data_IF_491511059986
#
_entry.id   IF_491511059986
#
_cell.length_a   1.000
_cell.length_b   1.000
_cell.length_c   1.000
_cell.angle_alpha   90.00
_cell.angle_beta   90.00
_cell.angle_gamma   90.00
#
_symmetry.space_group_name_H-M   'P 1'
#
loop_
_entity.id
_entity.type
_entity.pdbx_description
1 polymer ?
#
# COMPACT_ATOMS: atom_id res chain seq x y z
N UNK A 1 30.30 -11.03 -7.82
CA UNK A 1 31.17 -12.46 -7.90
C UNK A 1 32.55 -11.67 -8.56
N UNK A 2 32.76 -11.01 -9.17
CA UNK A 2 34.08 -10.83 -10.18
C UNK A 2 35.22 -10.42 -8.74
N UNK A 3 34.55 -9.78 -8.19
CA UNK A 3 35.48 -8.85 -7.29
C UNK A 3 35.67 -10.24 -5.84
N UNK A 4 35.01 -10.81 -5.15
CA UNK A 4 35.39 -11.79 -4.63
C UNK A 4 36.32 -12.86 -5.41
N UNK A 5 36.27 -13.06 -6.46
CA UNK A 5 36.93 -14.26 -7.20
C UNK A 5 38.24 -13.91 -7.18
N UNK A 6 38.52 -12.04 -7.57
CA UNK A 6 39.62 -11.92 -8.02
C UNK A 6 40.55 -11.25 -6.68
N UNK A 7 39.45 -11.39 -5.15
CA UNK A 7 39.91 -11.07 -4.12
C UNK A 7 40.99 -12.48 -3.12
N UNK A 8 40.22 -13.80 -3.83
CA UNK A 8 40.36 -15.01 -3.46
C UNK A 8 41.47 -15.77 -4.52
N UNK A 9 41.95 -14.99 -5.69
CA UNK A 9 43.00 -15.17 -6.35
C UNK A 9 43.64 -13.92 -7.56
N UNK A 10 44.29 -13.18 -6.18
CA UNK A 10 44.60 -12.42 -6.62
C UNK A 10 45.88 -12.40 -7.94
N UNK A 11 46.57 -13.07 -7.91
CA UNK A 11 47.41 -13.15 -8.82
C UNK A 11 46.95 -13.78 -10.64
N UNK A 12 46.88 -12.76 -11.33
CA UNK A 12 46.41 -12.82 -12.86
C UNK A 12 47.12 -14.06 -13.54
N UNK A 13 48.48 -13.92 -13.46
CA UNK A 13 49.01 -15.35 -14.19
C UNK A 13 48.65 -16.33 -14.18
N UNK A 14 48.34 -16.66 -12.44
CA UNK A 14 48.25 -17.98 -11.76
C UNK A 14 46.80 -18.41 -11.72
N UNK A 15 45.95 -17.15 -11.38
CA UNK A 15 43.98 -17.90 -11.18
C UNK A 15 43.53 -18.56 -12.60
N UNK A 16 42.77 -19.62 -11.98
CA UNK A 16 42.35 -21.07 -12.81
C UNK A 16 41.13 -19.94 -13.66
N UNK A 17 40.74 -18.63 -14.12
CA UNK A 17 39.72 -18.55 -14.77
C UNK A 17 40.32 -17.04 -15.53
N UNK A 18 39.42 -16.55 -16.60
CA UNK A 18 39.81 -15.32 -17.02
C UNK A 18 38.42 -14.45 -17.18
N UNK A 19 38.53 -13.01 -16.90
CA UNK A 19 37.35 -12.34 -16.69
C UNK A 19 37.32 -11.71 -17.63
N UNK A 20 36.08 -11.33 -18.83
CA UNK A 20 36.11 -10.49 -19.81
C UNK A 20 34.72 -9.54 -19.50
N UNK A 21 35.43 -8.25 -19.60
CA UNK A 21 34.40 -7.05 -19.22
C UNK A 21 34.32 -6.44 -20.67
N UNK A 22 33.70 -6.29 -21.46
CA UNK A 22 33.23 -5.58 -22.71
C UNK A 22 31.90 -5.42 -22.92
N UNK A 23 31.17 -4.63 -23.11
CA UNK A 23 29.83 -4.43 -23.76
C UNK A 23 28.94 -5.65 -24.26
N UNK A 24 28.44 -6.23 -23.56
CA UNK A 24 27.46 -7.12 -23.90
C UNK A 24 28.33 -8.68 -24.21
N UNK A 25 29.25 -8.66 -23.70
CA UNK A 25 30.42 -9.97 -23.62
C UNK A 25 31.06 -10.09 -22.68
N UNK A 26 30.56 -9.55 -21.33
CA UNK A 26 30.40 -9.85 -20.23
C UNK A 26 30.88 -11.48 -19.60
N UNK A 27 31.64 -11.86 -19.32
CA UNK A 27 32.18 -13.74 -18.68
C UNK A 27 33.31 -13.96 -17.98
N UNK A 28 32.88 -14.97 -17.12
CA UNK A 28 34.06 -15.67 -16.93
C UNK A 28 34.10 -16.98 -17.05
N UNK A 29 35.15 -17.51 -17.61
CA UNK A 29 35.70 -18.66 -18.16
C UNK A 29 36.72 -19.14 -17.55
N UNK A 30 36.68 -20.81 -17.14
CA UNK A 30 37.57 -21.33 -16.62
C UNK A 30 38.39 -22.22 -17.54
N UNK A 31 39.72 -22.88 -16.49
CA UNK A 31 40.78 -23.48 -17.59
C UNK A 31 39.82 -24.95 -17.80
N UNK A 32 39.27 -25.46 -17.03
CA UNK A 32 38.27 -27.14 -17.69
C UNK A 32 37.57 -26.34 -18.88
N UNK A 33 37.11 -25.28 -19.73
CA UNK A 33 36.05 -24.85 -20.45
C UNK A 33 35.00 -25.00 -20.19
N UNK A 34 34.49 -24.61 -18.55
CA UNK A 34 33.56 -23.74 -18.20
C UNK A 34 33.17 -22.34 -17.89
N UNK A 35 32.13 -22.01 -18.56
CA UNK A 35 31.87 -20.22 -18.86
C UNK A 35 30.94 -19.83 -18.32
N UNK A 36 30.45 -18.94 -17.41
CA UNK A 36 29.44 -18.09 -16.85
C UNK A 36 29.26 -17.11 -18.42
N UNK A 37 28.69 -16.22 -18.95
CA UNK A 37 28.31 -15.33 -19.69
C UNK A 37 26.90 -14.57 -19.65
N UNK A 38 27.12 -13.48 -19.83
CA UNK A 38 25.63 -12.42 -19.29
C UNK A 38 25.35 -12.56 -21.02
N UNK A 39 23.79 -12.69 -20.62
CA UNK A 39 22.96 -12.53 -22.14
C UNK A 39 21.71 -11.36 -21.45
N UNK A 40 21.98 -10.50 -22.33
CA UNK A 40 20.16 -9.84 -22.28
C UNK A 40 19.09 -10.75 -22.39
N UNK A 41 17.63 -10.56 -21.74
CA UNK A 41 16.73 -11.53 -21.38
C UNK A 41 15.66 -11.30 -23.00
N UNK A 42 16.77 -11.77 -23.94
CA UNK A 42 15.90 -12.09 -25.12
C UNK A 42 16.42 -13.09 -26.01
N UNK A 43 14.96 -14.18 -27.01
CA UNK A 43 15.02 -15.24 -27.44
C UNK A 43 16.56 -15.24 -28.16
N UNK A 44 16.42 -14.27 -29.08
CA UNK A 44 17.37 -14.16 -30.09
C UNK A 44 18.99 -14.46 -29.58
N UNK A 45 19.20 -13.83 -28.04
CA UNK A 45 20.58 -13.79 -27.50
C UNK A 45 21.27 -14.88 -27.12
N UNK A 46 20.25 -16.39 -27.38
CA UNK A 46 21.12 -17.75 -26.82
C UNK A 46 20.52 -18.68 -27.86
N UNK A 47 20.07 -18.59 -28.54
CA UNK A 47 19.07 -18.96 -29.79
C UNK A 47 20.67 -19.78 -30.46
N UNK A 48 21.33 -18.96 -31.00
CA UNK A 48 22.78 -19.71 -31.81
C UNK A 48 23.72 -20.32 -30.46
N UNK A 49 23.93 -20.38 -29.47
CA UNK A 49 24.41 -20.70 -28.43
C UNK A 49 24.02 -21.82 -27.89
N UNK A 50 25.13 -22.83 -27.29
CA UNK A 50 24.68 -23.80 -26.19
C UNK A 50 25.17 -23.95 -25.11
N UNK A 51 24.19 -23.88 -23.92
CA UNK A 51 24.28 -23.39 -22.28
C UNK A 51 23.84 -25.42 -21.80
N UNK A 52 24.62 -25.84 -20.63
CA UNK A 52 24.34 -26.46 -20.12
C UNK A 52 23.32 -26.08 -18.91
N UNK A 53 23.54 -24.83 -18.49
CA UNK A 53 22.65 -24.20 -17.17
C UNK A 53 21.83 -22.96 -17.91
N UNK A 54 21.03 -22.58 -17.52
CA UNK A 54 20.19 -21.49 -17.89
C UNK A 54 19.85 -20.64 -16.40
N UNK A 55 20.84 -19.82 -16.33
CA UNK A 55 20.03 -19.04 -14.86
C UNK A 55 19.47 -17.57 -15.43
N UNK A 56 17.90 -17.14 -14.71
CA UNK A 56 16.88 -16.32 -15.13
C UNK A 56 17.22 -15.67 -13.69
N UNK A 57 18.01 -14.70 -13.16
CA UNK A 57 17.54 -13.63 -12.30
C UNK A 57 16.72 -12.50 -12.43
N UNK A 58 15.81 -12.03 -10.96
CA UNK A 58 15.25 -11.30 -10.85
C UNK A 58 13.65 -11.58 -11.98
N UNK A 59 13.41 -12.92 -11.49
CA UNK A 59 12.47 -13.39 -13.05
C UNK A 59 11.29 -13.02 -12.38
N UNK A 60 10.83 -12.35 -11.14
CA UNK A 60 9.59 -11.85 -10.81
C UNK A 60 9.44 -10.57 -11.38
N UNK A 61 10.46 -10.13 -12.22
CA UNK A 61 10.34 -8.61 -12.95
C UNK A 61 9.91 -8.70 -14.41
N UNK A 62 10.05 -9.98 -15.16
CA UNK A 62 9.84 -10.41 -16.44
C UNK A 62 8.00 -10.28 -16.40
N UNK A 63 8.11 -9.14 -17.69
CA UNK A 63 6.54 -9.71 -18.32
C UNK A 63 5.85 -10.66 -18.71
N UNK A 64 5.07 -11.36 -18.68
CA UNK A 64 4.22 -12.51 -19.31
C UNK A 64 4.88 -12.69 -21.20
N UNK A 65 4.83 -11.56 -21.60
CA UNK A 65 5.27 -12.09 -23.22
C UNK A 65 6.61 -12.32 -23.09
N UNK A 66 7.34 -11.67 -22.30
CA UNK A 66 8.85 -11.97 -22.14
C UNK A 66 8.90 -12.80 -21.66
N UNK A 67 8.71 -13.89 -21.18
CA UNK A 67 8.21 -14.90 -20.04
C UNK A 67 7.89 -16.21 -21.59
N UNK A 68 6.88 -15.60 -22.17
CA UNK A 68 6.94 -16.36 -23.42
C UNK A 68 7.82 -16.88 -24.35
N UNK A 69 8.68 -16.18 -24.58
CA UNK A 69 9.73 -15.30 -25.83
C UNK A 69 10.40 -16.70 -25.23
N UNK A 70 11.25 -16.34 -24.06
CA UNK A 70 12.01 -16.74 -23.30
C UNK A 70 12.05 -18.27 -23.17
N UNK A 71 10.58 -18.83 -22.78
CA UNK A 71 10.52 -20.12 -22.50
C UNK A 71 10.69 -20.93 -23.65
N UNK A 72 10.41 -20.54 -25.12
CA UNK A 72 10.29 -20.79 -26.09
C UNK A 72 11.08 -21.15 -26.86
N UNK A 73 12.58 -19.84 -26.45
CA UNK A 73 13.89 -19.90 -26.83
C UNK A 73 14.68 -20.61 -26.11
N UNK A 74 14.32 -21.21 -25.18
CA UNK A 74 15.76 -21.44 -23.84
C UNK A 74 15.22 -23.08 -23.42
N UNK A 75 14.04 -23.54 -23.95
CA UNK A 75 14.08 -25.30 -23.67
C UNK A 75 14.52 -26.00 -24.94
N UNK A 76 14.15 -25.08 -25.75
CA UNK A 76 14.83 -26.39 -27.23
C UNK A 76 16.64 -26.30 -27.16
N UNK A 77 17.15 -25.32 -26.34
CA UNK A 77 18.38 -25.58 -25.58
C UNK A 77 19.17 -26.74 -25.45
N UNK A 78 17.99 -27.05 -24.56
CA UNK A 78 18.11 -28.46 -23.66
C UNK A 78 18.29 -29.98 -23.95
N UNK A 79 17.08 -29.91 -25.29
CA UNK A 79 16.66 -31.08 -25.56
C UNK A 79 17.76 -32.12 -25.96
N UNK A 80 19.17 -31.33 -26.35
CA UNK A 80 20.14 -32.38 -26.82
C UNK A 80 21.09 -32.30 -25.60
N UNK A 81 21.03 -31.76 -24.19
CA UNK A 81 22.19 -32.02 -23.51
C UNK A 81 21.40 -33.06 -22.34
N UNK A 82 22.29 -33.49 -22.06
CA UNK A 82 22.28 -34.50 -20.69
C UNK A 82 22.61 -33.82 -19.67
N UNK A 83 21.32 -33.41 -18.10
CA UNK A 83 21.57 -32.85 -17.38
C UNK A 83 21.20 -31.34 -17.80
N UNK A 84 20.47 -30.92 -18.51
CA UNK A 84 20.67 -29.61 -18.92
C UNK A 84 19.86 -28.97 -17.13
N UNK A 85 20.12 -27.91 -17.08
CA UNK A 85 19.08 -27.08 -16.05
C UNK A 85 18.87 -25.70 -16.19
N UNK A 86 17.84 -25.60 -15.72
CA UNK A 86 17.12 -24.32 -15.81
C UNK A 86 16.81 -23.82 -14.11
N UNK A 87 17.66 -22.78 -14.01
CA UNK A 87 17.62 -21.84 -12.75
C UNK A 87 16.51 -20.63 -12.76
N UNK A 88 15.56 -19.85 -12.02
CA UNK A 88 14.76 -19.51 -11.40
C UNK A 88 14.72 -18.61 -10.34
N UNK A 89 15.76 -17.47 -10.38
CA UNK A 89 15.53 -16.47 -8.91
C UNK A 89 14.76 -15.32 -8.94
N UNK A 90 14.44 -14.45 -7.93
CA UNK A 90 13.90 -13.38 -7.91
C UNK A 90 12.69 -13.10 -6.48
N UNK A 91 12.31 -12.19 -6.42
CA UNK A 91 11.15 -11.82 -5.80
C UNK A 91 10.14 -12.31 -6.40
N UNK A 92 8.76 -12.29 -5.84
CA UNK A 92 7.30 -12.60 -6.28
C UNK A 92 6.87 -11.38 -6.94
N UNK A 93 6.55 -11.66 -8.48
CA UNK A 93 6.08 -10.64 -9.37
C UNK A 93 4.77 -9.76 -8.75
N UNK A 94 4.09 -9.01 -9.17
CA UNK A 94 2.64 -7.83 -8.68
C UNK A 94 2.00 -9.20 -9.08
N UNK A 95 1.70 -9.62 -10.29
CA UNK A 95 0.75 -10.18 -10.06
C UNK A 95 0.78 -11.49 -10.34
N UNK A 96 -0.02 -13.18 -10.21
CA UNK A 96 0.51 -14.21 -10.58
C UNK A 96 0.77 -14.48 -11.96
N UNK A 97 1.75 -13.78 -12.59
CA UNK A 97 1.98 -13.95 -14.05
C UNK A 97 3.53 -14.13 -13.97
N UNK A 98 3.90 -14.24 -15.20
CA UNK A 98 5.50 -14.25 -15.47
C UNK A 98 5.92 -15.44 -15.02
N UNK A 99 7.44 -15.23 -15.56
CA UNK A 99 8.69 -16.53 -15.37
C UNK A 99 8.68 -17.74 -14.12
N UNK A 100 8.83 -16.92 -12.92
CA UNK A 100 9.19 -17.13 -11.63
C UNK A 100 7.46 -17.42 -11.37
N UNK A 101 6.46 -17.09 -10.98
CA UNK A 101 5.21 -17.54 -10.71
C UNK A 101 5.13 -18.85 -11.26
N UNK A 102 5.21 -19.08 -12.38
CA UNK A 102 4.80 -20.16 -13.40
C UNK A 102 5.71 -21.29 -12.86
N UNK A 103 6.83 -21.56 -12.70
CA UNK A 103 7.70 -22.25 -12.10
C UNK A 103 7.53 -22.83 -10.79
N UNK A 104 7.22 -21.48 -9.58
CA UNK A 104 6.87 -21.72 -8.41
C UNK A 104 5.33 -22.54 -8.19
N UNK A 105 4.38 -22.29 -9.02
CA UNK A 105 3.21 -23.04 -8.81
C UNK A 105 3.24 -24.49 -9.11
N UNK A 106 4.26 -24.69 -9.88
CA UNK A 106 4.36 -26.54 -10.77
C UNK A 106 5.75 -27.11 -9.74
N UNK A 107 6.56 -26.26 -9.22
CA UNK A 107 7.18 -27.06 -8.15
C UNK A 107 6.71 -26.91 -6.82
N UNK A 108 5.98 -25.99 -6.36
CA UNK A 108 5.05 -26.55 -4.89
C UNK A 108 3.60 -27.23 -5.47
N UNK A 109 3.18 -27.92 -7.11
CA UNK A 109 2.15 -29.04 -7.11
C UNK A 109 3.22 -30.25 -7.03
N UNK A 110 4.55 -29.93 -6.68
CA UNK A 110 5.21 -31.44 -6.77
C UNK A 110 5.42 -32.28 -8.24
N UNK A 111 5.48 -31.05 -9.31
CA UNK A 111 6.18 -31.75 -10.47
C UNK A 111 6.99 -32.04 -10.53
N UNK A 112 7.20 -33.43 -11.63
CA UNK A 112 8.14 -34.45 -11.48
C UNK A 112 9.82 -33.37 -11.86
N UNK A 113 10.78 -33.32 -12.00
CA UNK A 113 12.20 -32.70 -11.95
C UNK A 113 12.13 -31.16 -12.18
N UNK A 114 10.95 -30.72 -10.97
CA UNK A 114 11.12 -29.61 -10.46
C UNK A 114 11.88 -29.31 -8.82
N UNK A 115 12.73 -28.87 -8.48
CA UNK A 115 12.89 -28.38 -7.41
C UNK A 115 12.84 -26.94 -6.89
N UNK A 116 12.70 -26.59 -5.58
CA UNK A 116 12.25 -25.26 -4.88
C UNK A 116 12.98 -24.71 -3.90
N UNK A 117 13.15 -24.07 -3.37
CA UNK A 117 13.56 -23.66 -2.16
C UNK A 117 12.60 -22.06 -1.93
N UNK A 118 11.60 -22.16 -1.38
CA UNK A 118 11.08 -21.44 -0.94
C UNK A 118 10.99 -20.46 0.24
N UNK A 119 10.97 -19.17 0.05
CA UNK A 119 11.23 -18.11 0.98
C UNK A 119 10.04 -17.30 1.53
N UNK A 120 8.56 -17.33 0.93
CA UNK A 120 7.33 -17.13 1.15
C UNK A 120 7.17 -16.89 2.28
N UNK A 121 6.51 -15.94 2.88
CA UNK A 121 5.58 -15.94 3.79
C UNK A 121 4.21 -16.94 3.65
N UNK A 122 3.75 -17.39 4.61
CA UNK A 122 1.90 -17.95 4.23
C UNK A 122 0.72 -16.63 4.47
N UNK A 123 -0.26 -16.92 3.86
CA UNK A 123 -1.48 -16.65 3.65
C UNK A 123 -1.88 -15.62 5.19
N UNK A 124 -1.62 -16.67 6.12
CA UNK A 124 -1.81 -16.37 7.52
C UNK A 124 -0.94 -16.11 8.53
N UNK A 125 0.05 -15.95 8.24
CA UNK A 125 1.26 -15.16 8.75
C UNK A 125 1.15 -13.64 9.27
N UNK A 126 1.22 -12.84 10.17
CA UNK A 126 1.25 -11.66 9.95
C UNK A 126 2.55 -11.06 9.64
N UNK A 127 2.45 -9.80 8.76
CA UNK A 127 3.31 -9.40 8.03
C UNK A 127 4.06 -8.29 9.09
N UNK A 128 3.57 -8.11 10.30
CA UNK A 128 4.11 -6.73 11.10
C UNK A 128 4.95 -7.87 12.29
N UNK A 129 4.95 -8.73 12.08
CA UNK A 129 5.87 -9.61 13.23
C UNK A 129 7.02 -9.85 12.88
N UNK A 130 7.90 -9.67 13.75
CA UNK A 130 9.39 -9.86 13.60
C UNK A 130 9.71 -11.21 13.38
N UNK A 131 8.99 -12.33 14.09
CA UNK A 131 9.09 -13.56 13.84
C UNK A 131 8.83 -13.67 12.75
N UNK A 132 7.96 -13.56 11.82
CA UNK A 132 7.59 -13.64 10.49
C UNK A 132 8.91 -13.61 9.81
N UNK A 133 9.03 -12.36 9.97
CA UNK A 133 10.16 -11.96 9.16
C UNK A 133 11.81 -12.74 9.43
N UNK A 134 11.97 -12.91 10.55
CA UNK A 134 13.19 -14.00 10.90
C UNK A 134 12.65 -15.35 10.15
N UNK A 135 11.63 -15.78 10.16
CA UNK A 135 11.73 -17.53 9.18
C UNK A 135 11.95 -17.03 7.57
N UNK A 136 11.18 -15.64 7.12
CA UNK A 136 10.88 -15.83 5.87
C UNK A 136 12.43 -15.17 5.17
N UNK A 137 12.76 -13.68 6.18
CA UNK A 137 13.80 -13.13 5.12
C UNK A 137 15.56 -13.70 5.69
N UNK A 138 15.42 -14.68 4.46
CA UNK A 138 16.83 -15.22 4.34
C UNK A 138 18.03 -14.43 5.26
N UNK A 139 18.57 -13.32 4.82
CA UNK A 139 19.30 -12.37 4.76
C UNK A 139 19.56 -11.84 6.48
N UNK A 140 18.41 -12.23 7.10
CA UNK A 140 17.97 -11.27 8.60
C UNK A 140 18.29 -13.02 9.07
N UNK A 141 17.52 -14.16 8.75
CA UNK A 141 17.96 -15.17 9.51
C UNK A 141 19.26 -15.93 9.68
N UNK A 142 20.38 -15.54 8.80
CA UNK A 142 21.69 -15.97 8.64
C UNK A 142 22.67 -14.80 9.53
N UNK A 143 22.10 -13.47 9.73
CA UNK A 143 22.55 -12.68 10.36
C UNK A 143 23.63 -11.44 9.12
N UNK A 144 23.30 -11.46 7.92
CA UNK A 144 23.62 -10.50 6.78
C UNK A 144 22.89 -9.40 7.53
N UNK A 145 21.74 -9.35 7.60
CA UNK A 145 21.16 -8.06 7.57
C UNK A 145 21.04 -7.87 9.24
N UNK A 146 20.87 -6.64 9.29
CA UNK A 146 21.01 -6.35 11.12
C UNK A 146 18.90 -6.22 10.57
N UNK A 147 18.16 -6.57 12.47
CA UNK A 147 17.00 -6.38 12.32
C UNK A 147 16.56 -5.05 12.53
N UNK A 148 17.88 -3.97 12.97
CA UNK A 148 17.13 -2.55 12.38
C UNK A 148 16.81 -1.91 11.41
N UNK A 149 17.68 -2.52 10.20
CA UNK A 149 17.42 -2.37 9.01
C UNK A 149 16.19 -2.60 8.45
N UNK A 150 15.55 -3.41 8.67
CA UNK A 150 14.51 -4.28 8.47
C UNK A 150 13.50 -3.64 9.08
N UNK A 151 13.43 -3.23 10.37
CA UNK A 151 12.50 -2.12 10.79
C UNK A 151 12.61 -1.01 10.27
N UNK A 152 13.49 -0.02 9.71
CA UNK A 152 13.60 1.02 9.28
C UNK A 152 12.84 0.85 7.75
N UNK A 153 13.18 -0.24 6.58
CA UNK A 153 12.48 -0.44 5.51
C UNK A 153 10.89 -0.59 5.69
N UNK A 154 10.37 -1.42 6.65
CA UNK A 154 9.48 -1.08 7.31
C UNK A 154 8.61 -0.28 7.54
N UNK A 155 9.29 0.60 8.39
CA UNK A 155 8.40 1.90 8.77
C UNK A 155 8.33 3.14 7.60
N UNK A 156 9.77 2.79 6.44
CA UNK A 156 9.81 3.70 5.50
C UNK A 156 8.98 3.21 3.74
N UNK A 157 7.79 2.10 4.01
CA UNK A 157 7.21 1.34 2.66
C UNK A 157 6.32 1.18 3.29
N UNK A 158 5.19 0.70 2.05
CA UNK A 158 4.00 0.33 2.55
C UNK A 158 4.50 -1.36 2.95
N UNK A 159 3.09 -1.12 3.37
CA UNK A 159 3.16 -2.42 3.96
C UNK A 159 2.89 -3.94 2.81
N UNK A 160 2.24 -3.67 1.77
CA UNK A 160 2.16 -3.89 0.34
C UNK A 160 3.46 -4.29 0.04
N UNK A 161 4.09 -3.09 -0.51
CA UNK A 161 5.51 -3.45 -0.82
C UNK A 161 6.92 -3.98 0.02
N UNK A 162 6.58 -3.71 1.17
CA UNK A 162 7.22 -4.60 2.43
C UNK A 162 7.58 -6.27 2.06
N UNK A 163 5.42 -6.61 2.56
CA UNK A 163 5.03 -7.84 2.32
C UNK A 163 5.89 -8.55 0.66
N UNK A 164 5.75 -7.68 -0.29
CA UNK A 164 6.52 -8.37 -1.29
C UNK A 164 7.93 -8.58 -1.79
N UNK A 165 8.66 -7.18 -1.05
CA UNK A 165 10.33 -7.44 -1.20
C UNK A 165 10.85 -8.28 -0.37
N UNK A 166 10.34 -8.11 0.80
CA UNK A 166 11.17 -8.89 2.05
C UNK A 166 10.21 -9.91 2.91
N UNK A 167 9.17 -10.35 2.44
CA UNK A 167 8.74 -11.13 2.99
C UNK A 167 8.23 -12.40 1.75
N UNK A 168 8.04 -12.16 0.10
CA UNK A 168 7.82 -13.05 -0.76
C UNK A 168 6.48 -13.39 -0.63
N UNK A 169 5.50 -12.58 -0.12
CA UNK A 169 4.12 -12.34 0.10
C UNK A 169 3.55 -13.26 -1.53
N UNK A 170 2.72 -13.71 -1.74
CA UNK A 170 1.72 -14.30 -2.63
C UNK A 170 1.33 -12.90 -3.69
N UNK A 171 1.11 -12.79 -4.69
CA UNK A 171 0.41 -11.43 -5.15
C UNK A 171 -1.03 -11.40 -4.54
N UNK A 172 -1.64 -12.18 -4.34
CA UNK A 172 -3.10 -12.25 -3.94
C UNK A 172 -3.05 -11.27 -2.47
N UNK A 173 -1.87 -12.00 -1.46
CA UNK A 173 -1.96 -11.17 -0.22
C UNK A 173 -1.67 -9.53 0.05
N UNK A 174 -0.84 -9.54 -0.97
CA UNK A 174 -0.78 -7.71 -1.71
C UNK A 174 -1.72 -7.48 -2.19
N UNK A 175 -3.12 -8.20 -1.94
CA UNK A 175 -4.49 -7.27 -2.46
C UNK A 175 -5.16 -6.76 -1.45
N UNK A 176 -4.50 -6.46 -0.16
CA UNK A 176 -5.34 -6.17 1.21
C UNK A 176 -5.31 -4.68 0.60
N UNK A 177 -6.41 -4.44 0.45
CA UNK A 177 -7.05 -2.99 0.40
C UNK A 177 -7.15 -2.63 1.20
N UNK A 178 -6.73 -1.49 1.79
CA UNK A 178 -7.09 -0.83 3.15
C UNK A 178 -8.90 -0.85 3.76
N UNK A 179 -9.31 -0.77 2.91
CA UNK A 179 -11.13 -1.14 2.89
C UNK A 179 -11.39 -2.01 2.32
N UNK A 180 -11.91 -2.86 2.37
CA UNK A 180 -12.50 -3.98 1.41
C UNK A 180 -13.34 -3.47 0.49
N UNK A 181 -14.00 -3.87 -0.76
CA UNK A 181 -14.67 -3.33 -2.14
C UNK A 181 -15.90 -3.98 -2.45
N UNK A 182 -15.93 -4.97 -1.32
CA UNK A 182 -17.43 -5.39 -1.19
C UNK A 182 -18.39 -4.88 0.04
N UNK A 183 -17.35 -4.44 1.09
CA UNK A 183 -17.93 -3.79 2.14
C UNK A 183 -18.27 -2.28 1.93
N UNK A 184 -17.64 -1.76 0.82
CA UNK A 184 -17.91 -0.39 0.90
C UNK A 184 -19.03 -0.15 -0.14
N UNK A 185 -18.95 -1.53 -1.22
CA UNK A 185 -20.47 -1.24 -1.93
C UNK A 185 -21.46 -1.30 -1.39
N UNK A 186 -21.26 -2.40 -0.40
CA UNK A 186 -22.65 -3.07 0.43
C UNK A 186 -22.97 -1.28 1.30
N UNK A 187 -22.20 -0.42 1.52
CA UNK A 187 -22.61 1.01 2.26
C UNK A 187 -22.82 2.16 1.36
N UNK A 188 -23.17 1.69 -0.34
CA UNK A 188 -22.98 2.77 -1.28
C UNK A 188 -24.39 3.10 -1.32
N UNK A 189 -25.09 4.27 -1.52
CA UNK A 189 -26.13 4.79 -2.26
C UNK A 189 -26.33 5.42 -3.42
N UNK A 190 -26.79 5.48 -3.97
CA UNK A 190 -26.34 5.95 -5.49
C UNK A 190 -26.80 7.62 -5.58
N UNK A 191 -27.94 8.47 -4.43
CA UNK A 191 -28.29 10.09 -4.39
C UNK A 191 -27.50 10.43 -3.23
N UNK A 192 -26.99 11.54 -3.24
CA UNK A 192 -26.76 12.62 -1.87
C UNK A 192 -27.56 12.44 -1.27
N UNK A 193 -27.54 12.09 0.25
CA UNK A 193 -27.94 12.01 1.21
C UNK A 193 -28.48 13.78 1.46
N UNK A 194 -29.74 13.68 1.84
CA UNK A 194 -30.70 15.23 2.73
C UNK A 194 -29.58 15.65 3.76
N UNK A 195 -29.29 16.50 3.95
CA UNK A 195 -28.46 16.97 5.44
C UNK A 195 -29.58 17.08 6.29
N UNK A 196 -29.11 16.59 7.32
CA UNK A 196 -30.01 16.96 8.76
C UNK A 196 -29.74 18.66 8.87
N UNK A 197 -30.73 19.50 9.51
CA UNK A 197 -31.49 19.99 9.99
C UNK A 197 -30.42 20.61 11.11
N UNK A 198 -29.84 20.10 11.80
CA UNK A 198 -29.18 19.94 12.78
C UNK A 198 -28.20 18.68 13.55
N UNK A 199 -27.27 18.55 14.59
CA UNK A 199 -26.53 16.96 14.78
C UNK A 199 -25.63 16.46 13.93
N UNK A 200 -25.23 17.40 12.75
CA UNK A 200 -24.39 17.22 12.09
C UNK A 200 -22.57 17.70 12.31
N UNK A 201 -21.69 16.95 11.95
CA UNK A 201 -20.46 17.47 12.03
C UNK A 201 -19.69 17.61 10.64
N UNK A 202 -18.87 18.78 10.29
CA UNK A 202 -18.33 18.54 9.30
C UNK A 202 -16.64 18.43 9.66
N UNK A 203 -15.68 17.92 8.96
CA UNK A 203 -14.02 17.86 8.80
C UNK A 203 -13.30 18.43 7.58
N UNK A 204 -12.75 18.74 7.34
CA UNK A 204 -11.73 18.36 5.60
C UNK A 204 -10.16 18.60 6.08
N UNK A 205 -9.98 17.85 5.23
CA UNK A 205 -8.23 17.91 5.01
C UNK A 205 -7.64 17.88 3.66
N UNK A 206 -6.38 18.21 4.01
CA UNK A 206 -5.55 18.93 2.64
C UNK A 206 -4.51 17.92 2.35
N UNK A 207 -4.24 17.87 1.23
CA UNK A 207 -2.97 16.86 0.42
C UNK A 207 -1.80 17.50 1.01
N UNK A 208 -0.95 16.76 0.87
CA UNK A 208 0.76 17.02 2.11
C UNK A 208 1.23 17.97 1.33
N UNK A 209 0.82 17.87 -0.31
CA UNK A 209 1.89 18.23 -1.06
C UNK A 209 0.85 19.93 -1.59
N UNK A 210 -0.56 19.97 -0.56
CA UNK A 210 -1.37 20.92 -1.09
C UNK A 210 -2.07 20.97 -2.73
N UNK A 211 -1.72 19.74 -3.06
CA UNK A 211 -2.72 19.33 -4.70
C UNK A 211 -3.67 19.45 -4.72
N UNK A 212 -4.58 18.91 -3.53
CA UNK A 212 -5.78 18.76 -3.93
C UNK A 212 -6.66 19.25 -2.20
N UNK A 213 -7.40 19.24 -1.57
CA UNK A 213 -8.74 19.32 -0.36
C UNK A 213 -9.71 18.71 -0.58
N UNK A 214 -10.12 18.10 0.68
CA UNK A 214 -11.38 17.40 0.70
C UNK A 214 -12.13 18.48 2.35
N UNK A 215 -13.48 18.88 2.00
CA UNK A 215 -14.30 18.98 3.14
C UNK A 215 -15.76 18.07 2.68
N UNK A 216 -15.52 17.26 4.17
CA UNK A 216 -16.76 16.16 4.28
C UNK A 216 -17.94 16.41 5.68
N UNK A 217 -18.50 15.77 5.41
CA UNK A 217 -19.79 15.72 6.97
C UNK A 217 -19.75 14.63 7.26
N UNK A 218 -20.37 14.66 8.88
CA UNK A 218 -20.81 13.23 9.06
C UNK A 218 -21.80 13.67 10.55
N UNK A 219 -23.35 12.39 10.24
CA UNK A 219 -23.90 12.67 11.17
C UNK A 219 -24.34 11.04 11.53
N UNK A 220 -25.42 10.81 11.84
CA UNK A 220 -26.10 9.67 12.64
C UNK A 220 -27.80 9.73 11.90
N UNK A 221 -28.32 8.85 11.17
CA UNK A 221 -29.69 9.03 11.12
C UNK A 221 -30.31 8.93 12.07
N UNK A 222 -31.88 8.63 12.04
CA UNK A 222 -32.94 8.32 13.30
C UNK A 222 -32.63 7.44 13.39
N UNK A 223 -32.45 6.59 12.83
CA UNK A 223 -32.26 4.72 13.03
C UNK A 223 -30.80 4.52 13.85
N UNK A 224 -30.09 5.70 13.73
CA UNK A 224 -28.61 5.63 14.68
C UNK A 224 -27.65 4.88 13.68
N UNK A 225 -27.92 4.93 12.77
CA UNK A 225 -27.04 4.20 11.12
C UNK A 225 -25.91 5.47 11.01
N UNK A 226 -24.63 5.35 10.85
CA UNK A 226 -23.70 6.56 10.75
C UNK A 226 -23.91 6.56 9.43
N UNK A 227 -24.22 8.16 8.57
CA UNK A 227 -24.24 8.26 7.47
C UNK A 227 -22.53 9.61 7.27
N UNK A 228 -22.09 9.24 5.64
CA UNK A 228 -21.13 10.11 5.74
C UNK A 228 -21.07 10.67 4.29
N UNK A 229 -20.82 11.73 3.91
CA UNK A 229 -21.21 12.80 2.70
C UNK A 229 -19.48 13.86 2.84
N UNK A 230 -19.21 13.45 1.28
CA UNK A 230 -18.14 14.42 0.70
C UNK A 230 -19.29 15.77 0.37
N UNK A 231 -18.40 17.05 0.68
CA UNK A 231 -19.42 17.73 0.07
C UNK A 231 -18.74 18.58 -1.56
N UNK A 232 -16.88 18.64 -1.03
CA UNK A 232 -16.31 19.00 -2.00
C UNK A 232 -15.21 18.33 -2.46
N UNK A 233 -14.41 17.74 -3.38
CA UNK A 233 -13.12 17.44 -3.71
C UNK A 233 -12.78 18.22 -4.75
N UNK A 234 -11.48 18.68 -4.69
CA UNK A 234 -11.00 19.72 -5.75
C UNK A 234 -9.57 20.10 -5.51
N UNK A 235 -8.84 20.49 -6.82
CA UNK A 235 -7.36 20.63 -7.09
C UNK A 235 -6.93 21.99 -6.22
N UNK A 236 -6.18 21.86 -5.37
CA UNK A 236 -5.67 23.33 -4.55
C UNK A 236 -6.34 23.00 -3.07
N UNK A 237 -6.40 24.10 -2.63
CA UNK A 237 -7.12 24.38 -0.93
C UNK A 237 -7.48 25.24 -0.51
N UNK A 238 -7.37 26.73 -1.76
CA UNK A 238 -7.45 27.79 -1.90
C UNK A 238 -8.71 28.26 -1.78
N UNK A 239 -9.51 27.51 -2.37
CA UNK A 239 -11.48 27.04 -2.23
C UNK A 239 -12.14 26.92 -0.86
N UNK A 240 -11.23 26.28 0.13
CA UNK A 240 -11.77 25.93 1.51
C UNK A 240 -12.35 26.99 2.34
N UNK A 241 -11.14 27.55 2.20
CA UNK A 241 -11.90 28.62 3.54
C UNK A 241 -12.97 29.52 2.98
N UNK A 242 -13.24 29.65 1.45
CA UNK A 242 -14.65 30.25 1.31
C UNK A 242 -16.13 29.10 1.15
N UNK A 243 -15.72 28.31 1.53
CA UNK A 243 -16.93 26.85 1.31
C UNK A 243 -16.95 26.67 2.96
N UNK A 244 -16.20 26.73 3.65
CA UNK A 244 -16.73 26.51 5.07
C UNK A 244 -16.85 28.10 5.54
N UNK A 245 -16.89 29.10 5.16
CA UNK A 245 -17.27 30.26 5.76
C UNK A 245 -18.81 30.39 5.28
N UNK A 246 -19.06 30.08 4.20
CA UNK A 246 -20.86 29.64 3.39
C UNK A 246 -20.86 28.31 4.53
N UNK A 247 -20.70 27.35 4.82
CA UNK A 247 -21.33 26.41 5.28
C UNK A 247 -21.54 26.99 6.57
N UNK A 248 -20.54 27.54 7.74
CA UNK A 248 -20.48 28.23 8.46
C UNK A 248 -21.58 29.58 8.92
N UNK A 249 -22.02 30.10 7.90
CA UNK A 249 -22.70 31.15 7.49
C UNK A 249 -24.27 30.88 8.02
N UNK A 250 -24.52 29.43 7.27
CA UNK A 250 -25.71 28.73 6.98
C UNK A 250 -25.92 28.16 8.47
N UNK A 251 -25.17 27.43 9.01
CA UNK A 251 -25.40 26.40 9.95
C UNK A 251 -24.26 26.79 11.33
N UNK A 252 -25.07 27.82 11.86
CA UNK A 252 -24.05 29.20 12.82
C UNK A 252 -23.67 27.99 14.19
N UNK A 253 -22.49 27.63 14.31
CA UNK A 253 -21.86 26.76 15.84
C UNK A 253 -21.93 25.27 14.90
N UNK A 254 -21.68 25.14 13.50
CA UNK A 254 -21.57 23.57 13.45
C UNK A 254 -19.96 23.42 13.82
N UNK A 255 -19.83 22.10 14.25
CA UNK A 255 -18.67 21.65 14.39
C UNK A 255 -17.80 21.29 13.37
N UNK A 256 -16.73 21.90 12.92
CA UNK A 256 -15.89 22.11 11.80
C UNK A 256 -14.36 21.05 12.71
N UNK A 257 -14.07 19.59 12.43
CA UNK A 257 -12.90 19.12 12.75
C UNK A 257 -12.05 19.27 11.57
N UNK A 258 -10.38 19.23 12.32
CA UNK A 258 -9.46 19.56 11.38
C UNK A 258 -7.95 19.01 12.48
N UNK A 259 -7.18 18.74 12.03
CA UNK A 259 -5.83 18.31 12.39
C UNK A 259 -4.80 19.78 12.24
N UNK A 260 -3.79 19.71 13.45
CA UNK A 260 -2.91 20.78 13.38
C UNK A 260 -1.70 20.65 12.32
N UNK A 261 -1.72 19.79 11.35
CA UNK A 261 -0.73 19.23 10.54
C UNK A 261 -0.79 20.08 9.64
N UNK A 262 -0.01 20.37 8.92
CA UNK A 262 0.74 21.01 7.45
C UNK A 262 -0.59 22.05 7.09
N UNK A 263 -1.14 21.52 5.96
CA UNK A 263 -1.97 22.98 5.18
C UNK A 263 -3.12 23.22 5.51
N UNK A 264 -3.60 22.05 6.62
CA UNK A 264 -4.70 22.37 7.32
C UNK A 264 -5.19 23.21 8.80
N UNK A 265 -3.25 23.71 8.71
CA UNK A 265 -3.40 25.01 9.46
C UNK A 265 -3.82 26.23 9.07
N UNK A 266 -3.09 26.25 7.75
CA UNK A 266 -3.02 27.35 7.05
C UNK A 266 -4.46 28.06 6.29
N UNK A 267 -5.12 26.75 5.99
CA UNK A 267 -6.87 27.09 6.15
C UNK A 267 -7.68 27.86 7.19
N UNK A 268 -6.91 27.13 8.53
CA UNK A 268 -8.12 27.63 9.29
C UNK A 268 -6.98 29.20 10.01
N UNK A 269 -6.14 29.51 9.86
CA UNK A 269 -5.40 30.96 9.70
C UNK A 269 -6.33 31.90 8.56
N UNK A 270 -6.59 31.39 7.73
CA UNK A 270 -7.24 31.89 6.26
C UNK A 270 -8.83 32.18 6.97
N UNK A 271 -9.22 30.97 7.48
CA UNK A 271 -10.54 31.62 8.13
C UNK A 271 -10.29 32.60 9.57
N UNK A 272 -9.25 32.51 10.37
CA UNK A 272 -9.55 34.01 10.90
C UNK A 272 -9.31 34.75 11.01
N UNK A 273 -8.79 35.24 9.22
CA UNK A 273 -9.06 36.64 8.30
C UNK A 273 -10.27 36.82 8.15
N UNK A 274 -11.50 36.14 8.07
CA UNK A 274 -12.63 36.52 7.47
C UNK A 274 -13.73 36.99 8.44
N UNK A 275 -13.98 38.11 8.72
CA UNK A 275 -14.81 38.82 9.62
C UNK A 275 -16.31 38.40 9.29
N UNK A 276 -17.18 38.30 10.40
CA UNK A 276 -18.54 37.63 10.38
C UNK A 276 -18.74 36.45 10.42
N UNK A 277 -17.61 36.14 10.36
CA UNK A 277 -17.28 34.05 10.27
C UNK A 277 -17.71 34.19 11.73
N UNK A 278 -18.29 33.04 12.61
CA UNK A 278 -18.04 32.89 13.65
C UNK A 278 -17.11 31.51 13.77
N UNK A 279 -15.97 31.14 14.13
CA UNK A 279 -14.66 29.84 14.43
C UNK A 279 -14.82 29.22 15.52
N UNK A 280 -16.21 29.27 16.60
CA UNK A 280 -16.74 28.94 17.90
C UNK A 280 -16.83 27.42 18.25
N UNK A 281 -17.23 26.53 16.86
CA UNK A 281 -17.22 25.14 16.16
C UNK A 281 -15.97 25.10 15.61
N UNK A 282 -14.96 25.84 15.26
CA UNK A 282 -14.05 25.24 14.93
C UNK A 282 -13.23 24.43 15.97
N UNK A 283 -13.00 22.83 15.59
CA UNK A 283 -12.46 21.90 16.99
C UNK A 283 -10.99 21.43 16.16
N UNK A 284 -9.81 21.73 16.76
CA UNK A 284 -8.60 20.73 16.31
C UNK A 284 -8.40 19.73 17.25
N UNK A 285 -8.53 17.91 16.54
CA UNK A 285 -7.67 17.01 16.76
C UNK A 285 -6.40 16.41 16.78
N UNK A 286 -5.96 15.65 17.66
CA UNK A 286 -4.89 15.53 17.87
C UNK A 286 -4.78 13.65 17.00
N UNK A 287 -3.59 13.07 16.75
CA UNK A 287 -3.33 11.81 16.23
C UNK A 287 -4.56 10.71 16.61
N UNK A 288 -4.61 10.74 17.96
CA UNK A 288 -5.12 9.60 18.68
C UNK A 288 -7.01 9.64 18.48
N UNK A 289 -7.71 10.82 18.50
CA UNK A 289 -8.81 11.39 17.91
C UNK A 289 -8.67 10.90 16.45
N UNK A 290 -7.69 11.13 15.53
CA UNK A 290 -7.83 11.00 13.89
C UNK A 290 -7.99 9.33 14.03
N UNK A 291 -6.83 8.56 14.47
CA UNK A 291 -7.10 7.43 14.98
C UNK A 291 -8.22 6.38 15.12
N UNK A 292 -9.04 7.12 16.04
CA UNK A 292 -10.41 6.69 16.30
C UNK A 292 -11.24 6.61 15.60
N UNK A 293 -11.47 7.90 14.87
CA UNK A 293 -12.23 7.94 13.69
C UNK A 293 -12.34 7.23 12.38
N UNK A 294 -11.09 6.83 12.29
CA UNK A 294 -10.64 5.55 11.30
C UNK A 294 -11.06 4.95 11.83
N UNK A 295 -11.09 3.96 13.13
CA UNK A 295 -11.43 2.97 13.66
C UNK A 295 -12.71 2.64 13.93
N UNK A 296 -13.59 4.08 13.93
CA UNK A 296 -15.23 3.68 13.58
C UNK A 296 -15.72 3.74 12.75
N UNK A 297 -14.83 4.31 11.58
CA UNK A 297 -15.24 4.15 10.11
C UNK A 297 -15.06 3.00 9.96
N UNK A 298 -14.19 2.04 10.43
CA UNK A 298 -13.51 0.76 10.06
C UNK A 298 -14.65 -0.61 9.97
N UNK A 299 -15.00 -0.03 11.62
CA UNK A 299 -15.79 -0.82 12.45
C UNK A 299 -17.68 -0.90 11.47
N UNK A 300 -17.94 0.18 11.09
CA UNK A 300 -19.28 0.81 10.39
C UNK A 300 -19.34 0.00 9.17
N UNK A 301 -18.04 0.36 8.17
CA UNK A 301 -18.23 -0.75 7.09
C UNK A 301 -18.06 -2.15 7.35
N UNK A 302 -17.12 -2.62 8.20
CA UNK A 302 -17.23 -4.20 8.14
C UNK A 302 -18.69 -4.39 8.98
N UNK A 303 -19.61 -3.77 9.49
CA UNK A 303 -20.26 -4.65 10.26
C UNK A 303 -21.82 -3.88 8.91
N UNK A 304 -20.84 -3.66 7.40
CA UNK A 304 -22.07 -2.82 6.89
C UNK A 304 -23.43 -2.21 7.30
N UNK A 305 -22.91 -1.31 8.11
CA UNK A 305 -23.80 -0.30 9.10
C UNK A 305 -22.99 1.31 8.62
N UNK A 306 -22.68 1.63 7.26
CA UNK A 306 -22.63 3.29 6.84
C UNK A 306 -23.38 3.38 5.97
N UNK A 307 -23.48 4.47 5.74
CA UNK A 307 -24.51 4.97 4.68
C UNK A 307 -23.52 6.03 3.65
N UNK A 308 -23.22 5.99 2.80
CA UNK A 308 -22.35 6.99 2.04
C UNK A 308 -22.95 7.10 0.57
N UNK A 309 -23.47 8.50 0.07
CA UNK A 309 -23.76 8.08 -1.17
C UNK A 309 -22.26 7.96 -2.08
N UNK A 310 -22.69 7.78 -3.34
CA UNK A 310 -21.49 7.75 -4.63
C UNK A 310 -20.58 8.85 -5.05
N UNK A 311 -19.69 8.83 -4.94
CA UNK A 311 -18.56 10.26 -5.25
C UNK A 311 -17.42 9.42 -5.66
N UNK A 312 -17.21 9.69 -7.26
CA UNK A 312 -15.77 8.86 -7.65
C UNK A 312 -14.67 9.22 -6.72
N UNK A 313 -14.30 10.75 -6.64
CA UNK A 313 -12.82 10.82 -5.66
C UNK A 313 -13.14 10.56 -4.02
N UNK A 314 -14.12 9.83 -3.31
CA UNK A 314 -14.22 9.03 -2.36
C UNK A 314 -13.76 7.35 -2.97
N UNK A 315 -14.48 7.42 -4.02
CA UNK A 315 -14.41 6.13 -4.53
C UNK A 315 -12.91 5.50 -4.50
N UNK A 316 -12.31 6.90 -5.65
CA UNK A 316 -10.71 6.07 -5.47
C UNK A 316 -10.26 6.52 -4.78
N UNK A 317 -10.26 7.64 -3.53
CA UNK A 317 -9.94 7.70 -2.34
C UNK A 317 -9.63 5.99 -1.75
N UNK A 318 -10.71 5.29 -1.61
CA UNK A 318 -11.11 3.83 -1.44
C UNK A 318 -9.96 2.83 -1.93
N UNK A 319 -10.34 2.97 -3.17
CA UNK A 319 -9.41 2.20 -4.17
C UNK A 319 -7.84 2.00 -4.04
N UNK A 320 -7.15 3.45 -3.59
CA UNK A 320 -5.61 3.88 -3.79
C UNK A 320 -5.28 3.56 -1.92
N UNK A 321 -6.05 3.58 -0.77
CA UNK A 321 -5.89 3.64 0.30
C UNK A 321 -5.13 2.41 0.75
N UNK A 322 -3.83 2.67 1.89
CA UNK A 322 -3.28 1.94 2.68
C UNK A 322 -2.80 2.58 4.00
N UNK A 323 -3.21 1.53 4.79
CA UNK A 323 -3.09 1.77 6.43
C UNK A 323 -1.66 2.63 6.46
N UNK A 324 -1.40 3.83 7.58
CA UNK A 324 0.28 3.38 8.30
C UNK A 324 -0.02 3.27 9.78
N UNK A 325 0.98 3.13 10.72
CA UNK A 325 1.03 2.59 11.88
C UNK A 325 1.64 3.63 12.54
N UNK A 326 1.19 4.08 13.26
CA UNK A 326 2.04 5.05 14.44
C UNK A 326 1.84 4.63 15.92
N UNK A 327 2.74 4.08 16.81
CA UNK A 327 2.94 2.83 17.25
C UNK A 327 1.39 2.01 17.57
N UNK A 328 0.49 1.95 18.25
CA UNK A 328 -0.39 0.69 17.79
C UNK A 328 -1.66 1.62 17.24
N UNK A 329 -1.71 2.67 16.89
CA UNK A 329 -2.80 3.92 16.44
C UNK A 329 -2.50 3.53 14.63
N UNK A 330 -3.66 3.05 14.47
CA UNK A 330 -3.95 2.34 12.62
C UNK A 330 -4.42 4.13 12.29
N UNK A 331 -4.17 4.49 10.92
CA UNK A 331 -4.03 5.75 10.07
C UNK A 331 -4.35 5.45 8.71
N UNK A 332 -4.86 6.25 7.75
CA UNK A 332 -4.77 6.50 6.62
C UNK A 332 -3.65 6.90 6.05
N UNK A 333 -2.76 6.13 5.04
CA UNK A 333 -0.99 6.36 5.07
C UNK A 333 -1.15 7.11 3.95
N UNK A 334 -0.89 8.45 3.64
CA UNK A 334 -0.77 9.06 3.09
C UNK A 334 0.07 9.46 1.88
N UNK A 335 1.63 8.94 2.17
CA UNK A 335 2.59 8.41 1.56
C UNK A 335 2.23 7.07 0.63
N UNK A 336 1.73 5.83 1.44
CA UNK A 336 1.71 4.65 0.94
C UNK A 336 0.08 4.12 0.42
N UNK A 337 -0.47 4.89 0.25
CA UNK A 337 -1.54 5.18 -0.45
C UNK A 337 -1.07 5.56 -1.71
N UNK A 338 -1.81 4.79 -3.08
CA UNK A 338 -1.54 5.05 -4.37
C UNK A 338 -2.42 6.17 -4.99
N UNK A 339 -3.27 7.03 -4.41
CA UNK A 339 -4.76 7.90 -4.51
C UNK A 339 -4.60 8.57 -3.29
N UNK A 340 -5.03 9.97 -3.71
CA UNK A 340 -5.07 11.06 -2.55
C UNK A 340 -6.22 10.25 -1.73
N UNK A 341 -5.80 10.57 0.09
CA UNK A 341 -6.67 9.29 0.52
C UNK A 341 -7.21 11.16 1.80
N UNK A 342 -7.01 12.32 1.43
CA UNK A 342 -7.74 13.31 1.72
C UNK A 342 -9.10 13.72 2.51
N UNK A 343 -9.80 12.86 1.02
CA UNK A 343 -11.20 12.63 1.07
C UNK A 343 -11.74 11.37 2.19
N UNK A 344 -10.86 10.25 2.76
CA UNK A 344 -10.95 8.96 3.36
C UNK A 344 -10.73 9.92 5.02
N UNK A 345 -9.85 10.95 4.82
CA UNK A 345 -9.24 10.95 5.87
C UNK A 345 -10.38 12.49 6.77
N UNK A 346 -11.02 13.07 5.72
CA UNK A 346 -11.69 14.03 5.82
C UNK A 346 -13.55 13.39 6.56
N UNK A 347 -13.79 12.75 5.71
CA UNK A 347 -15.22 11.55 6.41
C UNK A 347 -14.83 11.09 7.63
N UNK A 348 -13.54 10.43 8.08
CA UNK A 348 -13.29 9.80 9.55
C UNK A 348 -13.04 10.77 10.46
N UNK A 349 -12.72 11.90 10.05
CA UNK A 349 -12.57 12.52 11.18
C UNK A 349 -14.10 13.65 11.37
N UNK A 350 -14.79 13.69 10.45
CA UNK A 350 -16.24 14.38 10.75
C UNK A 350 -17.39 13.65 11.28
N UNK A 351 -16.72 12.22 11.36
CA UNK A 351 -18.10 10.88 11.66
C UNK A 351 -16.71 10.45 12.97
N UNK A 352 -15.38 10.67 13.67
CA UNK A 352 -15.05 10.37 15.22
C UNK A 352 -15.82 11.68 16.15
N UNK A 353 -16.18 12.90 15.54
CA UNK A 353 -17.23 13.86 16.00
C UNK A 353 -18.74 13.78 16.46
N UNK A 354 -18.99 13.06 15.42
CA UNK A 354 -20.53 13.09 15.33
C UNK A 354 -20.81 11.95 16.02
N UNK A 355 -20.19 11.06 15.89
CA UNK A 355 -20.37 9.45 17.05
C UNK A 355 -20.02 10.54 18.59
N UNK A 356 -18.93 11.35 19.31
CA UNK A 356 -18.81 11.72 20.19
C UNK A 356 -20.24 12.66 20.70
N UNK A 357 -20.76 13.39 19.85
CA UNK A 357 -21.96 13.86 19.98
C UNK A 357 -23.25 12.73 20.34
N UNK A 358 -23.16 11.98 19.65
CA UNK A 358 -24.43 11.17 20.22
C UNK A 358 -24.38 10.54 21.53
N UNK A 359 -22.98 10.09 21.38
CA UNK A 359 -22.83 9.71 23.05
C UNK A 359 -23.32 10.30 24.20
N UNK A 360 -22.68 12.08 24.02
CA UNK A 360 -23.87 13.11 25.02
C UNK A 360 -24.77 13.42 24.59
N UNK A 361 -25.74 13.08 23.75
CA UNK A 361 -26.67 13.03 23.55
C UNK A 361 -27.81 11.84 24.64
N UNK A 362 -27.09 11.01 24.64
CA UNK A 362 -27.66 9.75 25.12
C UNK A 362 -27.44 9.81 26.53
N UNK A 363 -26.24 10.36 27.50
CA UNK A 363 -26.26 10.55 28.87
C UNK A 363 -26.23 11.93 29.03
N UNK A 364 -27.52 12.23 28.65
CA UNK A 364 -28.12 13.26 29.70
C UNK A 364 -29.03 13.33 30.44
N UNK A 365 -29.08 12.92 31.79
CA UNK A 365 -30.90 12.91 32.24
C UNK A 365 -31.47 13.24 31.92
N UNK A 366 -32.93 12.64 31.46
CA UNK A 366 -34.45 12.77 31.18
C UNK A 366 -34.38 13.86 32.46
N UNK A 367 -34.71 15.29 32.46
CA UNK A 367 -35.57 15.79 33.01
C UNK A 367 -36.89 15.62 33.83
N UNK A 368 -36.91 15.16 34.70
CA UNK A 368 -37.97 15.08 35.43
C UNK A 368 -39.22 16.17 35.04
N UNK A 369 -39.95 15.51 34.49
CA UNK A 369 -41.44 16.14 34.08
C UNK A 369 -42.39 16.06 35.71
N UNK A 370 -42.01 17.27 35.66
CA UNK A 370 -43.16 17.62 37.00
C UNK A 370 -44.33 17.18 36.45
N UNK A 371 -44.98 17.07 37.61
CA UNK A 371 -46.93 16.47 37.51
C UNK A 371 -46.99 17.58 38.41
#
# INVERSE_FOLDING_TARGET
>A
MANSLKAAYPDEEFRPFQIRIGNGQESIQWDNGSMWWIVAPRASSYRSQSADVLLFDEAGEYSAEQTEDLIEGALPLGDTRPHFQVIVSGTPPKTREGMLWKFLVEARAGKRRYGIVDFSMSPEDDPTSEATWYRVHAGLACGLTDIEVIRERFEGMSLQSFMREYLCADPSASNLRAIDAEDWSATQVAELLALPGSGFSAAFDVAPDGSSAALAIAWYNEQGTPCVQLLAHKAGYSWLPVELAKLLKLHRGLPVIYDRIGNNLAVVQEMQKKRGISLTGMESIGAAQVSAGVTILMAALSDRNLIHAKDASLDNAVEGANFRYVNDARLFGRRSSTEDVSPLVAISNALYHAAGQRTRSNNRPKSRINR
#
